data_IF_484913185080
#
_entry.id   IF_484913185080
#
_cell.length_a   1.000
_cell.length_b   1.000
_cell.length_c   1.000
_cell.angle_alpha   90.00
_cell.angle_beta   90.00
_cell.angle_gamma   90.00
#
_symmetry.space_group_name_H-M   'P 1'
#
loop_
_entity.id
_entity.type
_entity.pdbx_description
1 polymer ?
#
# COMPACT_ATOMS: atom_id res chain seq x y z
N UNK A 1 -38.42 42.11 5.33
CA UNK A 1 -38.50 40.45 5.39
C UNK A 1 -36.86 39.86 5.35
N UNK A 2 -36.66 39.70 6.83
CA UNK A 2 -35.05 38.48 6.78
C UNK A 2 -35.97 37.25 6.57
N UNK A 3 -35.10 35.96 5.64
CA UNK A 3 -35.61 34.47 5.48
C UNK A 3 -34.46 34.34 5.24
N UNK A 4 -33.46 34.44 6.28
CA UNK A 4 -32.52 33.71 6.27
C UNK A 4 -32.43 31.93 6.46
N UNK A 5 -32.72 31.31 4.97
CA UNK A 5 -32.59 30.29 4.99
C UNK A 5 -30.96 29.43 4.83
N UNK A 6 -30.59 29.26 6.22
CA UNK A 6 -29.45 28.74 6.64
C UNK A 6 -29.04 27.66 5.58
N UNK A 7 -28.05 26.74 4.87
CA UNK A 7 -27.26 26.03 4.33
C UNK A 7 -28.23 25.27 5.06
N UNK A 8 -28.60 24.26 4.77
CA UNK A 8 -28.83 22.73 4.67
C UNK A 8 -27.87 22.17 5.55
N UNK A 9 -27.96 22.14 6.79
CA UNK A 9 -26.60 21.30 7.46
C UNK A 9 -26.57 20.13 6.95
N UNK A 10 -24.93 19.60 6.25
CA UNK A 10 -24.55 18.53 5.65
C UNK A 10 -25.23 17.68 6.68
N UNK A 11 -25.98 17.02 6.25
CA UNK A 11 -26.38 15.75 7.05
C UNK A 11 -24.83 15.06 6.61
N UNK A 12 -24.50 14.42 8.00
CA UNK A 12 -23.19 13.93 8.11
C UNK A 12 -23.86 12.55 8.54
N UNK A 13 -24.76 12.01 7.08
CA UNK A 13 -24.84 11.10 6.95
C UNK A 13 -24.14 9.99 7.80
N UNK A 14 -24.80 9.33 8.15
CA UNK A 14 -23.93 8.24 8.76
C UNK A 14 -24.01 6.95 7.73
N UNK A 15 -22.57 7.29 7.22
CA UNK A 15 -21.99 6.73 6.20
C UNK A 15 -21.60 5.00 6.68
N UNK A 16 -21.73 4.29 6.21
CA UNK A 16 -21.70 2.46 6.78
C UNK A 16 -20.31 2.74 6.52
N UNK A 17 -19.74 2.04 7.38
CA UNK A 17 -18.35 1.58 6.64
C UNK A 17 -17.94 1.01 5.90
N UNK A 18 -16.64 1.38 4.48
CA UNK A 18 -16.43 0.51 3.59
C UNK A 18 -16.69 -1.35 4.00
N UNK A 19 -16.75 -1.73 4.72
CA UNK A 19 -16.56 -3.07 4.86
C UNK A 19 -18.38 -3.44 5.07
N UNK A 20 -18.74 -2.80 5.72
CA UNK A 20 -20.83 -2.89 5.84
C UNK A 20 -21.10 -2.58 4.20
N UNK A 21 -20.90 -1.76 3.69
CA UNK A 21 -21.09 -1.32 2.70
C UNK A 21 -20.67 -2.67 1.41
N UNK A 22 -19.77 -3.36 2.03
CA UNK A 22 -19.42 -4.46 1.20
C UNK A 22 -19.88 -5.82 1.24
N UNK A 23 -20.60 -6.00 2.53
CA UNK A 23 -21.16 -7.59 2.87
C UNK A 23 -22.45 -7.53 2.60
N UNK A 24 -23.08 -5.86 2.66
CA UNK A 24 -24.80 -5.62 2.26
C UNK A 24 -24.81 -5.51 0.94
N UNK A 25 -24.06 -5.27 -0.01
CA UNK A 25 -23.44 -5.23 -1.34
C UNK A 25 -24.27 -3.94 -2.17
N UNK A 26 -24.02 -2.77 -0.97
CA UNK A 26 -24.75 -1.47 -1.34
C UNK A 26 -23.54 -0.74 -2.23
N UNK A 27 -24.57 0.03 -3.52
CA UNK A 27 -23.51 1.12 -4.09
C UNK A 27 -22.71 1.66 -3.10
N UNK A 28 -21.42 2.27 -3.39
CA UNK A 28 -20.12 2.72 -3.23
C UNK A 28 -20.94 4.67 -3.08
N UNK A 29 -21.08 5.07 -2.08
CA UNK A 29 -21.19 6.90 -1.97
C UNK A 29 -20.89 7.03 -3.21
N UNK A 30 -21.15 8.47 -3.70
CA UNK A 30 -20.75 9.45 -5.27
C UNK A 30 -19.25 10.04 -4.34
N UNK A 31 -18.97 9.77 -3.57
CA UNK A 31 -17.83 10.78 -3.07
C UNK A 31 -16.86 9.22 -2.73
N UNK A 32 -16.59 7.89 -3.17
CA UNK A 32 -16.13 7.41 -3.59
C UNK A 32 -16.14 7.19 -4.84
N UNK A 33 -16.01 7.87 -6.06
CA UNK A 33 -16.23 7.75 -7.44
C UNK A 33 -15.09 8.31 -7.63
N UNK A 34 -14.02 8.01 -8.33
CA UNK A 34 -13.31 9.10 -9.13
C UNK A 34 -13.81 9.19 -10.70
N UNK A 35 -13.92 10.23 -10.31
CA UNK A 35 -14.57 11.23 -12.27
C UNK A 35 -13.24 11.00 -12.87
N UNK A 36 -13.20 10.38 -13.88
CA UNK A 36 -11.98 9.77 -14.65
C UNK A 36 -11.43 10.98 -15.58
N UNK A 37 -10.92 12.14 -15.07
CA UNK A 37 -10.96 13.39 -15.47
C UNK A 37 -9.28 13.72 -14.96
N UNK A 38 -8.62 13.24 -14.51
CA UNK A 38 -7.65 13.09 -13.66
C UNK A 38 -6.48 11.75 -13.68
N UNK A 39 -6.87 11.17 -14.59
CA UNK A 39 -6.09 9.94 -14.64
C UNK A 39 -4.83 9.89 -15.15
N UNK A 40 -3.82 10.36 -14.31
CA UNK A 40 -2.84 9.67 -14.37
C UNK A 40 -3.44 8.31 -14.88
N UNK A 41 -2.97 7.49 -15.50
CA UNK A 41 -3.39 6.01 -16.08
C UNK A 41 -2.89 4.91 -14.66
N UNK A 42 -3.52 4.42 -14.12
CA UNK A 42 -3.53 3.50 -13.43
C UNK A 42 -2.50 2.85 -14.31
N UNK A 43 -1.31 2.89 -13.66
CA UNK A 43 -0.09 2.16 -14.87
C UNK A 43 -0.22 0.78 -14.15
N UNK A 44 -1.11 -0.27 -15.15
CA UNK A 44 -1.21 -1.95 -14.97
C UNK A 44 -0.17 -2.24 -15.91
N UNK A 45 0.47 -1.15 -16.54
CA UNK A 45 1.74 -1.94 -17.33
C UNK A 45 3.03 -1.20 -16.31
N UNK A 46 2.61 -1.26 -14.73
CA UNK A 46 3.91 -1.82 -13.58
C UNK A 46 4.53 -3.02 -14.30
N UNK A 47 4.88 -3.08 -15.24
CA UNK A 47 6.00 -4.50 -16.29
C UNK A 47 7.02 -4.78 -16.14
N UNK A 48 8.03 -3.43 -15.08
CA UNK A 48 8.80 -3.46 -14.48
C UNK A 48 8.44 -4.43 -13.35
N UNK A 49 9.00 -5.77 -13.10
CA UNK A 49 9.26 -6.24 -11.62
C UNK A 49 9.71 -5.03 -10.51
N UNK A 50 8.90 -4.84 -9.21
CA UNK A 50 9.65 -4.61 -8.51
C UNK A 50 10.72 -4.61 -7.90
N UNK A 51 12.07 -4.07 -7.80
CA UNK A 51 13.31 -4.50 -7.09
C UNK A 51 12.86 -5.45 -5.87
N UNK A 52 13.77 -6.43 -5.98
CA UNK A 52 13.65 -7.32 -4.65
C UNK A 52 15.06 -7.43 -4.25
N UNK A 53 15.01 -7.08 -2.72
CA UNK A 53 16.47 -6.87 -2.23
C UNK A 53 16.94 -8.14 -0.74
N UNK A 54 17.79 -8.66 -0.91
CA UNK A 54 18.39 -9.82 -0.13
C UNK A 54 19.14 -9.12 0.84
N UNK A 55 18.56 -8.99 2.23
CA UNK A 55 18.84 -8.51 3.45
C UNK A 55 19.97 -9.44 3.82
N UNK A 56 19.79 -10.65 4.38
CA UNK A 56 20.57 -11.70 4.51
C UNK A 56 21.71 -11.50 3.74
N UNK A 57 22.20 -11.60 2.14
CA UNK A 57 23.63 -11.21 1.81
C UNK A 57 24.11 -9.97 2.19
N UNK A 58 23.54 -8.55 2.50
CA UNK A 58 23.85 -7.39 2.89
C UNK A 58 24.31 -7.70 4.27
N UNK A 59 23.89 -8.24 5.24
CA UNK A 59 24.17 -8.45 6.64
C UNK A 59 24.87 -9.68 7.01
N UNK A 60 24.86 -10.85 6.25
CA UNK A 60 25.53 -12.16 6.93
C UNK A 60 27.08 -12.31 7.00
N UNK A 61 27.73 -12.27 7.28
CA UNK A 61 29.61 -12.73 7.74
C UNK A 61 29.51 -13.53 6.26
N UNK A 62 28.73 -14.70 5.89
CA UNK A 62 29.16 -15.55 5.00
C UNK A 62 28.88 -14.98 3.55
N UNK A 63 28.63 -14.04 3.39
CA UNK A 63 28.29 -13.41 2.43
C UNK A 63 29.53 -13.23 1.91
N UNK A 64 29.92 -13.62 0.35
CA UNK A 64 31.44 -12.64 -0.37
C UNK A 64 31.36 -11.28 -0.21
N UNK A 65 32.35 -10.60 -0.27
CA UNK A 65 32.67 -8.77 -0.64
C UNK A 65 31.83 -8.63 -1.95
N UNK A 66 31.91 -9.91 -2.98
CA UNK A 66 31.53 -9.37 -4.25
C UNK A 66 29.73 -9.21 -4.17
N UNK A 67 29.21 -10.42 -3.64
CA UNK A 67 28.00 -10.49 -2.98
C UNK A 67 26.94 -9.36 -2.40
N UNK A 68 28.16 -9.06 -1.19
CA UNK A 68 27.63 -7.98 -0.55
C UNK A 68 27.47 -6.38 -1.58
N UNK A 69 28.58 -6.31 -2.13
CA UNK A 69 28.88 -4.87 -3.65
C UNK A 69 27.61 -5.22 -4.29
N UNK A 70 27.11 -6.38 -4.86
CA UNK A 70 26.52 -6.14 -5.88
C UNK A 70 24.87 -5.77 -5.38
N UNK A 71 24.45 -6.63 -4.31
CA UNK A 71 22.96 -6.18 -3.06
C UNK A 71 23.21 -5.02 -3.60
N UNK A 72 24.14 -4.20 -2.19
CA UNK A 72 24.24 -2.74 -2.22
C UNK A 72 24.11 -2.04 -3.18
N UNK A 73 24.23 -2.76 -4.52
CA UNK A 73 24.42 -1.14 -5.71
C UNK A 73 23.09 -1.29 -6.58
N UNK A 74 22.19 -2.87 -5.91
CA UNK A 74 20.77 -2.76 -6.42
C UNK A 74 19.87 -2.42 -5.68
N UNK A 75 20.03 -2.36 -4.51
CA UNK A 75 19.56 -1.52 -2.96
C UNK A 75 19.56 0.24 -3.52
N UNK A 76 20.98 0.55 -3.64
CA UNK A 76 20.92 2.12 -4.24
C UNK A 76 20.31 2.15 -5.54
N UNK A 77 20.17 1.29 -6.52
CA UNK A 77 19.52 1.56 -8.04
C UNK A 77 17.99 1.56 -7.56
N UNK A 78 17.61 0.29 -6.45
CA UNK A 78 15.99 0.59 -6.27
C UNK A 78 15.81 2.06 -5.63
N UNK A 79 16.73 2.63 -4.87
CA UNK A 79 16.23 3.41 -4.33
C UNK A 79 15.96 4.69 -4.70
N UNK A 80 16.80 5.30 -5.85
CA UNK A 80 16.94 6.07 -6.46
C UNK A 80 16.02 6.07 -7.79
N UNK A 81 15.91 5.10 -8.22
CA UNK A 81 14.90 4.83 -9.65
C UNK A 81 13.09 4.60 -9.22
N UNK A 82 13.45 3.47 -8.25
CA UNK A 82 11.81 3.15 -7.72
C UNK A 82 11.24 4.03 -6.39
N UNK A 83 12.38 4.18 -5.58
CA UNK A 83 12.07 4.78 -4.21
C UNK A 83 11.34 3.68 -3.70
N UNK A 84 10.99 2.45 -4.02
CA UNK A 84 10.55 1.32 -3.02
C UNK A 84 11.04 -0.17 -4.03
N UNK A 85 10.74 -1.37 -2.72
CA UNK A 85 11.55 -2.54 -3.06
C UNK A 85 11.17 -3.46 -2.29
N UNK A 86 11.19 -4.63 -2.16
CA UNK A 86 10.79 -5.87 -2.12
C UNK A 86 12.09 -6.24 -1.00
N UNK A 87 11.64 -6.21 0.29
CA UNK A 87 12.96 -6.94 1.21
C UNK A 87 12.50 -8.51 1.74
N UNK A 88 13.55 -9.39 1.11
CA UNK A 88 13.83 -11.20 1.66
C UNK A 88 14.91 -11.21 2.10
N UNK A 89 15.13 -12.33 3.27
CA UNK A 89 16.27 -12.72 3.93
C UNK A 89 15.96 -11.71 5.10
N UNK A 90 15.21 -11.19 5.05
CA UNK A 90 15.03 -9.92 6.64
C UNK A 90 15.31 -10.66 7.88
N UNK A 91 15.10 -12.47 8.14
CA UNK A 91 15.01 -12.88 9.65
C UNK A 91 14.11 -12.36 10.45
N UNK A 92 12.66 -12.03 9.85
CA UNK A 92 11.48 -11.69 10.46
C UNK A 92 10.87 -12.70 10.83
N UNK A 93 10.54 -13.56 11.68
CA UNK A 93 9.98 -14.37 12.13
C UNK A 93 9.12 -14.71 11.28
N UNK A 94 8.23 -16.06 10.50
CA UNK A 94 7.34 -16.16 9.37
C UNK A 94 5.82 -16.07 10.56
N UNK A 95 5.90 -16.43 11.51
CA UNK A 95 5.32 -16.78 12.67
C UNK A 95 4.56 -15.42 13.40
N UNK A 96 5.30 -14.38 12.87
CA UNK A 96 5.44 -13.05 13.52
C UNK A 96 4.34 -12.47 12.70
N UNK A 97 4.82 -12.92 11.09
CA UNK A 97 4.16 -11.80 10.43
C UNK A 97 2.44 -12.70 9.74
N UNK A 98 2.45 -13.87 10.26
CA UNK A 98 1.21 -14.82 10.28
C UNK A 98 0.80 -14.25 11.70
N UNK A 99 1.03 -14.49 12.61
CA UNK A 99 0.12 -13.62 13.49
C UNK A 99 -0.42 -12.17 13.23
N UNK A 100 0.67 -10.93 12.93
CA UNK A 100 -0.15 -9.64 12.37
C UNK A 100 -0.75 -10.33 11.02
N UNK A 101 -1.15 -11.02 10.58
CA UNK A 101 -2.12 -11.08 9.27
C UNK A 101 -3.27 -11.68 9.44
N UNK A 102 -3.22 -12.53 11.04
CA UNK A 102 -4.28 -13.21 11.76
C UNK A 102 -4.91 -12.38 12.63
N UNK A 103 -4.45 -11.41 13.11
CA UNK A 103 -4.99 -10.31 14.15
C UNK A 103 -5.75 -9.40 13.11
N UNK A 104 -5.03 -8.68 11.94
CA UNK A 104 -5.72 -7.76 10.92
C UNK A 104 -7.05 -8.33 10.49
N UNK A 105 -7.04 -9.83 9.85
CA UNK A 105 -8.07 -10.26 9.30
C UNK A 105 -9.55 -10.20 9.72
N UNK A 106 -9.59 -10.23 10.92
CA UNK A 106 -11.24 -10.02 11.38
C UNK A 106 -11.15 -8.75 11.31
N UNK A 107 -11.82 -8.22 9.67
CA UNK A 107 -12.93 -7.29 9.56
C UNK A 107 -13.79 -7.41 8.54
#
# INVERSE_FOLDING_TARGET
MGGDHLPSQEASVLVKHVQELSISGDEPPPRYIRKDKDDAPVNTSLSSSIPIIDIHVLSSPSSSTEEKENELEKLKLALSTWGFFQAVGHDIPNNLIDAAEDINRVL
#
